data_IF_472759802532
#
_entry.id   IF_472759802532
#
_cell.length_a   1.000
_cell.length_b   1.000
_cell.length_c   1.000
_cell.angle_alpha   90.00
_cell.angle_beta   90.00
_cell.angle_gamma   90.00
#
_symmetry.space_group_name_H-M   'P 1'
#
loop_
_entity.id
_entity.type
_entity.pdbx_description
1 polymer ?
#
# COMPACT_ATOMS: atom_id res chain seq x y z
N UNK A 1 4.74 -11.17 -13.16
CA UNK A 1 5.31 -10.29 -13.03
C UNK A 1 5.11 -9.05 -12.61
N UNK A 2 6.49 -8.63 -11.94
CA UNK A 2 5.83 -7.49 -10.81
C UNK A 2 7.56 -6.25 -11.76
N UNK A 3 6.77 -5.30 -12.14
CA UNK A 3 7.90 -4.06 -12.32
C UNK A 3 8.57 -3.16 -11.16
N UNK A 4 9.44 -3.95 -10.18
CA UNK A 4 10.24 -2.54 -9.87
C UNK A 4 10.32 -1.33 -10.65
N UNK A 5 10.02 -0.35 -10.92
CA UNK A 5 10.85 0.95 -10.98
C UNK A 5 11.58 1.19 -10.51
N UNK A 6 13.25 1.02 -10.79
CA UNK A 6 13.97 2.11 -10.44
C UNK A 6 14.84 2.25 -11.61
N UNK A 7 14.78 3.84 -11.88
CA UNK A 7 16.16 4.40 -12.24
C UNK A 7 16.12 5.92 -11.55
N UNK A 8 17.35 6.24 -11.50
CA UNK A 8 18.26 6.86 -12.62
C UNK A 8 19.51 5.85 -12.55
N UNK A 9 20.47 6.36 -13.99
CA UNK A 9 21.07 5.87 -14.35
C UNK A 9 22.67 6.14 -14.03
N UNK A 10 23.33 5.97 -13.23
CA UNK A 10 24.36 6.27 -13.35
C UNK A 10 24.85 5.18 -11.55
N UNK A 11 24.75 4.27 -10.97
CA UNK A 11 25.07 3.78 -9.55
C UNK A 11 25.80 2.76 -9.99
N UNK A 12 27.23 2.45 -10.08
CA UNK A 12 28.07 1.40 -9.75
C UNK A 12 27.98 0.49 -8.74
N UNK A 13 26.62 -0.06 -7.79
CA UNK A 13 26.67 -0.90 -7.13
C UNK A 13 26.66 -2.71 -7.52
N UNK A 14 27.75 -2.75 -7.11
CA UNK A 14 28.41 -4.22 -6.91
C UNK A 14 27.45 -5.37 -5.58
N UNK A 15 26.80 -6.03 -5.91
CA UNK A 15 25.66 -6.94 -4.66
C UNK A 15 26.75 -7.82 -4.64
N UNK A 16 27.74 -8.11 -3.27
CA UNK A 16 28.50 -9.37 -2.89
C UNK A 16 27.33 -9.71 -1.85
N UNK A 17 27.02 -11.28 -2.05
CA UNK A 17 26.24 -12.47 -1.43
C UNK A 17 27.05 -12.88 -0.38
N UNK A 18 27.12 -12.97 1.01
CA UNK A 18 28.06 -14.12 1.70
C UNK A 18 27.46 -14.72 1.40
N UNK A 19 28.14 -16.21 1.24
CA UNK A 19 27.31 -17.67 1.28
C UNK A 19 27.12 -18.27 2.30
N UNK A 20 26.33 -18.41 2.55
CA UNK A 20 25.82 -19.16 4.22
C UNK A 20 25.26 -20.85 3.91
N UNK A 21 26.18 -21.64 4.26
CA UNK A 21 25.82 -23.21 4.30
C UNK A 21 24.88 -23.36 6.28
N UNK A 22 23.85 -24.50 5.55
CA UNK A 22 23.12 -24.86 6.44
C UNK A 22 23.98 -25.92 7.92
N UNK A 23 23.08 -26.26 8.70
CA UNK A 23 21.61 -25.98 9.12
C UNK A 23 22.42 -25.98 10.92
N UNK A 24 20.52 -25.90 11.54
CA UNK A 24 20.70 -26.01 12.86
C UNK A 24 20.07 -25.25 14.10
N UNK A 25 19.02 -25.59 14.18
CA UNK A 25 17.87 -25.13 15.26
C UNK A 25 18.32 -24.51 16.81
N UNK A 26 18.84 -22.89 16.54
CA UNK A 26 18.53 -22.44 18.43
C UNK A 26 18.40 -21.48 18.24
N UNK A 27 17.62 -21.35 19.57
CA UNK A 27 16.70 -20.22 19.40
C UNK A 27 18.39 -19.02 19.90
N UNK A 28 18.62 -18.18 19.22
CA UNK A 28 18.95 -17.04 19.51
C UNK A 28 18.22 -15.60 19.21
N UNK A 29 18.10 -14.58 20.28
CA UNK A 29 17.74 -13.82 20.17
C UNK A 29 18.22 -13.01 19.26
N UNK A 30 17.25 -12.44 18.07
CA UNK A 30 17.71 -11.39 16.83
C UNK A 30 18.00 -10.37 17.21
N UNK A 31 19.47 -10.02 17.86
CA UNK A 31 19.80 -8.72 17.49
C UNK A 31 19.59 -7.84 16.39
N UNK A 32 18.69 -7.26 16.20
CA UNK A 32 18.25 -6.44 15.88
C UNK A 32 19.64 -5.38 14.60
N UNK A 33 19.89 -6.53 13.80
CA UNK A 33 21.00 -6.08 12.39
C UNK A 33 20.05 -4.66 11.95
N UNK A 34 20.31 -3.94 11.65
CA UNK A 34 19.96 -2.48 11.42
C UNK A 34 20.63 -2.46 10.30
N UNK A 35 20.01 -3.24 9.21
CA UNK A 35 20.64 -2.73 7.60
C UNK A 35 20.06 -1.35 7.05
N UNK A 36 21.23 -0.76 7.47
CA UNK A 36 21.05 0.67 7.03
C UNK A 36 21.37 0.89 5.14
N UNK A 37 20.37 0.96 4.57
CA UNK A 37 20.85 1.36 2.78
C UNK A 37 20.77 2.56 2.96
N UNK A 38 22.50 2.97 2.65
CA UNK A 38 22.97 4.16 2.54
C UNK A 38 23.82 4.44 1.06
N UNK A 39 22.52 5.19 0.55
CA UNK A 39 22.80 5.77 -0.64
C UNK A 39 23.52 6.94 -0.71
N UNK A 40 25.05 6.53 -0.94
CA UNK A 40 26.21 8.03 -1.22
C UNK A 40 25.54 8.71 -2.08
N UNK A 41 25.01 9.59 -2.20
CA UNK A 41 25.21 10.47 -3.60
C UNK A 41 26.82 11.05 -3.39
N UNK A 42 27.50 11.33 -4.49
CA UNK A 42 28.76 11.90 -4.32
C UNK A 42 28.37 13.28 -4.26
N UNK A 43 29.55 13.44 -2.79
CA UNK A 43 29.65 14.98 -2.31
C UNK A 43 28.76 16.03 -2.57
N UNK A 44 28.89 16.23 -1.18
CA UNK A 44 28.64 17.97 -0.83
C UNK A 44 29.32 18.20 0.43
N UNK A 45 29.75 19.09 1.01
CA UNK A 45 31.00 19.36 1.74
C UNK A 45 30.42 19.99 3.53
N UNK A 46 29.17 19.65 3.81
CA UNK A 46 27.91 19.62 4.89
C UNK A 46 26.88 18.19 5.22
N UNK A 47 27.88 17.40 5.46
CA UNK A 47 27.38 15.87 5.53
C UNK A 47 26.17 16.15 6.60
N UNK A 48 24.78 16.11 5.92
CA UNK A 48 23.81 15.87 6.10
C UNK A 48 23.17 14.31 6.06
N UNK A 49 23.37 13.42 6.70
CA UNK A 49 22.88 12.00 6.00
C UNK A 49 21.06 12.23 5.77
N UNK A 50 20.93 11.83 4.27
CA UNK A 50 20.33 12.03 3.55
C UNK A 50 19.42 10.59 3.73
N UNK A 51 18.67 10.34 5.41
CA UNK A 51 17.94 8.83 5.76
C UNK A 51 16.97 8.57 4.66
N UNK A 52 17.28 7.72 3.73
CA UNK A 52 16.36 7.57 2.62
C UNK A 52 14.82 6.46 3.08
N UNK A 53 13.97 6.89 3.42
CA UNK A 53 12.99 5.12 3.84
C UNK A 53 12.01 5.58 2.68
N UNK A 54 12.13 4.51 1.87
CA UNK A 54 11.43 3.80 0.94
C UNK A 54 10.00 3.63 1.38
N UNK A 55 8.66 4.40 0.77
CA UNK A 55 7.51 3.75 0.68
C UNK A 55 7.20 2.43 0.22
N UNK A 56 6.51 1.71 0.46
CA UNK A 56 6.03 0.52 0.32
C UNK A 56 4.52 0.58 0.11
N UNK A 57 3.95 0.73 -1.48
CA UNK A 57 2.95 0.54 -1.51
C UNK A 57 2.19 -0.66 -2.25
N UNK A 58 1.19 -1.18 -1.24
CA UNK A 58 0.42 -2.38 -1.08
C UNK A 58 -0.49 -2.86 -2.03
N UNK A 59 -0.69 -2.75 -3.30
CA UNK A 59 -2.09 -2.86 -3.67
C UNK A 59 -2.76 -4.36 -2.87
N UNK A 60 -4.47 -4.22 -2.56
CA UNK A 60 -4.90 -5.62 -2.29
C UNK A 60 -5.89 -5.84 -3.25
N UNK A 61 -5.66 -6.88 -4.75
CA UNK A 61 -6.56 -7.42 -5.32
C UNK A 61 -6.39 -9.13 -5.33
N UNK A 62 -8.09 -9.99 -4.98
CA UNK A 62 -7.50 -11.15 -5.72
C UNK A 62 -7.91 -11.33 -6.25
N UNK A 63 -7.41 -11.29 -7.96
CA UNK A 63 -7.93 -11.74 -8.75
C UNK A 63 -8.35 -13.53 -9.08
N UNK A 64 -9.55 -14.08 -8.79
CA UNK A 64 -10.12 -15.40 -8.91
C UNK A 64 -10.22 -16.13 -8.25
N UNK A 65 -10.51 -17.81 -7.95
CA UNK A 65 -10.63 -18.89 -7.44
C UNK A 65 -8.74 -19.06 -7.13
N UNK A 66 -7.94 -18.84 -7.91
CA UNK A 66 -6.46 -19.18 -8.00
C UNK A 66 -6.10 -18.36 -6.49
N UNK A 67 -6.46 -17.30 -6.00
CA UNK A 67 -5.92 -16.83 -4.88
C UNK A 67 -6.84 -16.59 -3.65
N UNK A 68 -7.67 -17.77 -3.46
CA UNK A 68 -8.48 -17.53 -2.90
C UNK A 68 -8.06 -18.31 -1.39
N UNK A 69 -7.35 -17.57 -0.44
CA UNK A 69 -6.68 -18.22 0.57
C UNK A 69 -4.57 -17.96 1.01
N UNK A 70 -5.01 -16.94 -0.62
CA UNK A 70 -3.02 -16.59 -0.50
C UNK A 70 -2.83 -15.51 0.51
N UNK A 71 -1.76 -15.82 0.97
CA UNK A 71 -1.93 -14.71 2.56
C UNK A 71 -1.28 -13.41 1.26
N UNK A 72 -1.30 -12.40 2.46
CA UNK A 72 -0.52 -11.28 1.25
C UNK A 72 0.52 -10.89 2.12
N UNK A 73 1.80 -11.15 0.97
CA UNK A 73 3.32 -11.06 1.60
C UNK A 73 3.75 -9.88 2.17
N UNK A 74 3.22 -8.60 2.72
CA UNK A 74 3.25 -7.74 3.28
C UNK A 74 4.20 -7.49 4.38
N UNK A 75 3.82 -8.49 5.10
CA UNK A 75 4.47 -8.05 6.60
C UNK A 75 6.17 -8.93 6.43
N UNK A 76 6.15 -10.19 5.66
CA UNK A 76 7.83 -10.07 5.16
C UNK A 76 8.62 -9.46 4.42
N UNK A 77 7.30 -8.68 3.52
CA UNK A 77 8.30 -7.40 2.65
C UNK A 77 8.72 -6.35 3.13
N UNK A 78 7.76 -5.88 4.68
CA UNK A 78 8.24 -4.54 5.31
C UNK A 78 8.91 -5.12 6.61
N UNK A 79 8.89 -5.79 6.72
CA UNK A 79 10.23 -6.24 7.59
C UNK A 79 11.82 -6.84 7.00
N UNK A 80 11.68 -7.09 5.89
CA UNK A 80 12.99 -7.09 4.73
C UNK A 80 13.51 -6.04 4.38
N UNK A 81 12.68 -4.62 4.11
CA UNK A 81 12.54 -3.76 3.76
C UNK A 81 12.99 -2.53 4.97
N UNK A 82 12.79 -2.86 5.95
CA UNK A 82 12.66 -1.76 7.47
C UNK A 82 12.06 -0.89 7.12
N UNK A 83 10.98 -1.28 6.65
CA UNK A 83 9.62 0.44 6.36
C UNK A 83 9.21 0.42 7.05
N UNK A 84 9.23 1.39 7.70
CA UNK A 84 8.34 2.07 8.97
C UNK A 84 6.65 2.12 8.35
N UNK A 85 6.07 1.51 9.42
CA UNK A 85 4.59 1.88 9.07
C UNK A 85 3.80 3.16 8.65
N UNK A 86 4.47 4.12 9.04
CA UNK A 86 3.89 5.17 8.56
C UNK A 86 4.24 5.11 6.84
N UNK A 87 5.13 4.35 6.58
CA UNK A 87 5.22 4.58 4.92
C UNK A 87 4.85 3.22 4.17
N UNK A 88 3.91 2.57 4.87
CA UNK A 88 3.28 1.05 4.04
C UNK A 88 2.10 2.10 3.77
N UNK A 89 1.62 2.26 2.39
CA UNK A 89 0.53 2.46 2.04
C UNK A 89 -0.09 1.30 1.65
N UNK A 90 -1.56 0.93 1.92
CA UNK A 90 -2.45 -0.30 1.74
C UNK A 90 -3.34 0.37 0.64
N UNK A 91 -3.82 -0.05 -0.42
CA UNK A 91 -4.48 0.44 -1.42
C UNK A 91 -5.47 -0.68 -1.52
N UNK A 92 -6.60 -0.64 -1.48
CA UNK A 92 -8.15 -1.66 -1.47
C UNK A 92 -9.00 -0.86 -1.86
N UNK A 93 -9.86 -1.92 -2.68
CA UNK A 93 -11.58 -1.52 -2.76
C UNK A 93 -12.47 -1.65 -1.08
N UNK A 94 -13.33 -0.55 -0.95
CA UNK A 94 -14.04 -0.35 -0.33
C UNK A 94 -15.38 -0.50 -0.70
N UNK A 95 -16.29 -1.17 -0.01
CA UNK A 95 -17.95 -1.31 -0.36
C UNK A 95 -18.42 0.07 0.14
N UNK A 96 -18.10 -0.13 1.20
CA UNK A 96 -18.74 0.91 2.08
C UNK A 96 -18.80 2.82 1.67
N UNK A 97 -18.02 2.29 0.45
CA UNK A 97 -17.83 3.87 0.09
C UNK A 97 -18.60 3.67 -1.56
N UNK A 98 -18.83 4.79 -2.13
CA UNK A 98 -19.55 4.24 -3.77
C UNK A 98 -18.86 4.23 -4.52
N UNK A 99 -19.04 3.97 -5.52
CA UNK A 99 -18.05 3.86 -6.57
C UNK A 99 -17.22 4.78 -7.17
N UNK A 100 -15.81 4.65 -7.28
CA UNK A 100 -15.06 5.45 -7.97
C UNK A 100 -15.38 7.01 -6.63
N UNK A 101 -15.34 6.83 -5.31
CA UNK A 101 -15.27 7.70 -4.18
C UNK A 101 -13.65 6.67 -3.67
N UNK A 102 -12.99 8.11 -3.55
CA UNK A 102 -11.48 7.98 -3.17
C UNK A 102 -11.62 8.25 -1.50
N UNK A 103 -11.08 7.75 -0.83
CA UNK A 103 -10.49 8.18 0.61
C UNK A 103 -8.83 7.59 1.01
N UNK A 104 -8.30 8.67 1.29
CA UNK A 104 -7.13 8.47 2.29
C UNK A 104 -6.70 8.56 3.94
N UNK A 105 -6.63 7.68 4.24
CA UNK A 105 -6.53 7.68 5.91
C UNK A 105 -5.08 7.33 6.87
N UNK A 106 -4.64 8.28 7.44
CA UNK A 106 -3.71 7.68 8.23
C UNK A 106 -3.33 6.44 9.06
N UNK A 107 -4.73 6.49 9.26
CA UNK A 107 -4.91 4.61 10.16
C UNK A 107 -6.32 3.98 9.67
N UNK A 108 -6.61 3.50 10.50
CA UNK A 108 -7.68 2.44 10.29
C UNK A 108 -8.24 1.03 10.84
N UNK A 109 -9.33 0.38 11.27
CA UNK A 109 -9.63 -1.01 10.91
C UNK A 109 -10.04 -1.90 10.00
N UNK A 110 -10.16 -2.97 10.25
CA UNK A 110 -10.15 -3.47 8.78
C UNK A 110 -11.27 -3.51 8.02
N UNK A 111 -12.14 -2.90 8.95
CA UNK A 111 -13.95 -2.72 7.68
C UNK A 111 -14.05 -4.45 7.41
N UNK A 112 -14.22 -5.34 8.50
CA UNK A 112 -14.35 -6.64 7.68
C UNK A 112 -13.62 -7.12 6.34
N UNK A 113 -12.81 -6.51 5.86
CA UNK A 113 -12.05 -6.55 4.81
C UNK A 113 -10.73 -7.85 5.20
N UNK A 114 -10.76 -8.71 4.49
CA UNK A 114 -10.02 -10.27 4.94
C UNK A 114 -8.64 -9.87 4.58
N UNK A 115 -8.43 -9.28 3.34
CA UNK A 115 -7.41 -9.06 3.03
C UNK A 115 -6.32 -7.91 4.13
N UNK A 116 -6.92 -6.75 4.22
CA UNK A 116 -6.94 -5.56 5.27
C UNK A 116 -6.47 -6.36 6.81
N UNK A 117 -7.68 -7.12 7.25
CA UNK A 117 -7.08 -8.06 8.72
C UNK A 117 -5.67 -8.81 8.33
N UNK A 118 -5.85 -9.98 7.27
CA UNK A 118 -4.79 -10.21 6.93
C UNK A 118 -3.17 -9.71 6.61
N UNK A 119 -3.25 -8.26 6.43
CA UNK A 119 -1.99 -7.63 6.36
C UNK A 119 -1.90 -7.13 8.12
N UNK A 120 -2.83 -7.05 8.87
CA UNK A 120 -2.83 -6.91 10.41
C UNK A 120 -1.86 -7.30 10.95
N UNK A 121 -2.54 -8.85 10.53
CA UNK A 121 -1.96 -9.92 11.53
C UNK A 121 -0.53 -9.84 11.22
N UNK A 122 0.14 -9.99 10.09
CA UNK A 122 1.27 -9.85 9.44
C UNK A 122 1.85 -8.63 10.12
N UNK A 123 1.59 -7.63 10.55
CA UNK A 123 2.17 -6.35 11.19
C UNK A 123 1.89 -6.01 12.56
N UNK A 124 1.84 -7.68 13.82
CA UNK A 124 1.52 -7.95 14.64
C UNK A 124 0.72 -7.21 15.16
N UNK A 125 -0.65 -6.99 14.50
CA UNK A 125 -1.73 -6.42 14.89
C UNK A 125 -2.04 -4.43 14.93
N UNK A 126 -0.47 -4.22 14.52
CA UNK A 126 -0.40 -2.98 13.76
C UNK A 126 -1.70 -2.46 13.28
N UNK A 127 -2.00 -1.08 13.24
CA UNK A 127 -3.09 -0.41 12.21
C UNK A 127 -2.40 0.90 11.87
N UNK A 128 -1.54 1.72 12.52
CA UNK A 128 -1.24 2.98 12.18
C UNK A 128 -0.04 2.25 11.34
N UNK A 129 -1.25 2.87 9.78
CA UNK A 129 -0.49 2.88 8.41
C UNK A 129 -1.49 3.39 7.04
N UNK A 130 -0.87 4.31 6.60
CA UNK A 130 -1.99 5.04 5.50
C UNK A 130 -2.50 3.79 4.75
N UNK A 131 -4.15 3.89 4.47
CA UNK A 131 -5.07 3.36 3.79
C UNK A 131 -5.56 4.28 2.38
N UNK A 132 -5.35 3.82 1.38
CA UNK A 132 -5.95 4.19 0.28
C UNK A 132 -7.22 3.93 -0.24
N UNK A 133 -8.12 4.07 -0.15
CA UNK A 133 -9.58 2.65 -0.06
C UNK A 133 -10.28 3.69 -1.48
N UNK A 134 -10.74 2.25 -2.56
CA UNK A 134 -10.78 2.99 -3.52
C UNK A 134 -12.21 2.33 -3.60
N UNK A 135 -13.62 3.29 -3.83
CA UNK A 135 -15.11 2.98 -3.12
C UNK A 135 -15.50 2.08 -5.10
N UNK A 136 -15.76 1.10 -4.32
CA UNK A 136 -16.56 0.32 -5.86
C UNK A 136 -18.37 0.15 -5.32
N UNK A 137 -18.57 0.45 -4.12
CA UNK A 137 -20.31 0.51 -3.68
C UNK A 137 -20.52 -0.92 -3.02
N UNK A 138 -21.66 -0.79 -3.04
CA UNK A 138 -22.40 -2.11 -2.47
C UNK A 138 -22.95 -2.90 -3.27
N UNK A 139 -23.52 -4.08 -3.24
CA UNK A 139 -24.16 -5.16 -3.71
C UNK A 139 -25.45 -4.53 -3.46
N UNK A 140 -26.31 -4.61 -4.55
CA UNK A 140 -27.52 -4.61 -4.71
C UNK A 140 -28.88 -5.48 -4.07
N UNK A 141 -29.69 -5.07 -3.47
CA UNK A 141 -30.83 -5.92 -2.81
C UNK A 141 -29.82 -7.18 -2.37
N UNK A 142 -30.10 -8.14 -1.99
CA UNK A 142 -29.65 -9.54 -1.44
C UNK A 142 -28.29 -10.34 -2.52
N UNK A 143 -28.14 -9.96 -3.71
CA UNK A 143 -26.98 -10.30 -4.20
C UNK A 143 -25.50 -10.61 -3.07
N UNK A 144 -25.10 -11.65 -3.43
CA UNK A 144 -23.87 -12.04 -2.81
C UNK A 144 -22.78 -11.10 -2.72
N UNK A 145 -22.02 -10.95 -1.67
CA UNK A 145 -21.15 -9.90 -1.75
C UNK A 145 -19.52 -10.85 -2.46
N UNK A 146 -19.26 -11.59 -2.36
CA UNK A 146 -18.49 -12.46 -3.41
C UNK A 146 -18.78 -12.22 -4.78
N UNK A 147 -19.87 -12.60 -5.37
CA UNK A 147 -20.49 -12.34 -6.43
C UNK A 147 -20.18 -11.42 -7.12
N UNK A 148 -20.58 -10.24 -6.66
CA UNK A 148 -20.37 -8.69 -6.64
C UNK A 148 -18.85 -8.29 -7.04
N UNK A 149 -18.01 -8.74 -6.04
CA UNK A 149 -16.93 -8.31 -5.96
C UNK A 149 -15.87 -8.62 -7.17
N UNK A 150 -16.04 -10.20 -7.51
CA UNK A 150 -15.89 -11.21 -8.73
C UNK A 150 -16.71 -10.81 -10.18
N UNK A 151 -17.57 -9.76 -10.24
CA UNK A 151 -18.14 -9.55 -11.49
C UNK A 151 -17.21 -8.09 -11.67
N UNK A 152 -17.84 -8.55 -13.24
CA UNK A 152 -16.83 -6.54 -14.17
C UNK A 152 -17.57 -5.55 -13.59
N UNK A 153 -17.41 -4.65 -13.38
CA UNK A 153 -18.02 -3.01 -13.56
C UNK A 153 -18.82 -2.95 -15.28
N UNK A 154 -19.94 -2.57 -14.70
CA UNK A 154 -20.39 -2.27 -15.86
C UNK A 154 -19.53 -0.80 -16.67
N UNK A 155 -19.85 -0.27 -17.96
CA UNK A 155 -19.34 0.95 -18.44
C UNK A 155 -19.17 2.03 -17.66
N UNK A 156 -20.67 2.27 -17.22
CA UNK A 156 -20.73 3.73 -16.22
C UNK A 156 -19.90 3.56 -14.80
N UNK A 157 -19.47 2.35 -13.99
CA UNK A 157 -18.71 2.13 -13.66
C UNK A 157 -17.61 2.23 -13.69
N UNK A 158 -16.93 1.74 -14.90
CA UNK A 158 -15.88 1.93 -15.03
C UNK A 158 -15.42 3.04 -15.28
N UNK A 159 -16.45 4.10 -16.05
CA UNK A 159 -15.49 5.56 -16.34
C UNK A 159 -15.38 6.31 -14.96
N UNK A 160 -16.30 5.86 -14.23
CA UNK A 160 -16.48 6.90 -12.79
C UNK A 160 -14.87 6.24 -12.37
N UNK A 161 -14.67 4.59 -12.08
CA UNK A 161 -13.35 4.52 -11.70
C UNK A 161 -12.37 4.47 -12.13
N UNK A 162 -12.22 5.24 -13.82
CA UNK A 162 -10.95 5.35 -14.09
C UNK A 162 -10.71 6.95 -13.92
N UNK A 163 -11.84 7.95 -14.23
CA UNK A 163 -11.54 9.02 -13.35
C UNK A 163 -11.37 8.99 -12.28
N UNK A 164 -11.34 8.63 -10.86
CA UNK A 164 -11.06 8.54 -9.86
C UNK A 164 -9.74 7.87 -9.67
N UNK A 165 -9.10 6.82 -10.34
CA UNK A 165 -7.57 6.92 -10.61
C UNK A 165 -6.66 7.69 -11.08
N UNK A 166 -7.04 9.20 -11.99
CA UNK A 166 -6.62 9.71 -12.44
C UNK A 166 -6.17 10.62 -10.96
N UNK A 167 -7.41 11.12 -10.19
CA UNK A 167 -7.29 11.85 -9.18
C UNK A 167 -6.69 10.93 -8.36
N UNK A 168 -6.65 9.93 -7.94
CA UNK A 168 -6.22 8.99 -7.30
C UNK A 168 -4.32 9.02 -6.84
N UNK A 169 -3.87 8.77 -8.22
CA UNK A 169 -2.55 9.07 -8.41
C UNK A 169 -2.09 10.32 -7.70
N UNK A 170 -2.65 11.54 -8.26
CA UNK A 170 -2.39 12.59 -7.75
C UNK A 170 -2.05 12.61 -6.19
N UNK A 171 -3.29 12.01 -5.45
CA UNK A 171 -3.31 12.08 -4.30
C UNK A 171 -2.01 11.54 -3.54
N UNK A 172 -2.23 9.99 -4.43
CA UNK A 172 -1.18 9.28 -3.71
C UNK A 172 -0.12 9.60 -3.69
N UNK A 173 0.18 10.57 -4.64
CA UNK A 173 1.94 11.38 -5.05
C UNK A 173 2.29 12.42 -3.78
N UNK A 174 0.95 13.18 -3.82
CA UNK A 174 1.11 14.08 -2.66
C UNK A 174 0.91 13.60 -1.68
N UNK A 175 0.55 12.69 -1.06
CA UNK A 175 0.59 11.27 0.55
C UNK A 175 2.39 11.18 0.18
N UNK A 176 3.07 10.64 -0.57
CA UNK A 176 4.18 10.46 -0.71
C UNK A 176 5.09 11.25 -0.14
N UNK A 177 4.92 12.50 -0.89
CA UNK A 177 5.77 13.69 -0.83
C UNK A 177 5.80 14.84 0.46
N UNK A 178 4.55 15.22 0.71
CA UNK A 178 4.36 15.84 1.53
C UNK A 178 3.04 15.15 3.09
N UNK A 179 3.06 14.03 2.92
CA UNK A 179 2.33 13.17 4.23
C UNK A 179 1.31 13.59 3.80
N UNK A 180 0.62 13.69 5.41
CA UNK A 180 -1.08 13.64 5.75
C UNK A 180 -1.22 15.25 5.64
N UNK A 181 -0.93 15.71 4.81
CA UNK A 181 -0.90 17.32 4.73
C UNK A 181 -2.68 18.53 4.60
N UNK A 182 -2.69 19.54 4.70
CA UNK A 182 -4.09 19.98 4.64
C UNK A 182 -4.11 19.72 2.96
N UNK A 183 -3.60 19.17 1.58
CA UNK A 183 -4.27 18.88 0.39
C UNK A 183 -4.87 17.30 0.88
N UNK A 184 -4.18 16.56 1.66
CA UNK A 184 -4.96 15.08 1.42
C UNK A 184 -6.28 15.61 2.45
N UNK A 185 -6.41 16.22 3.53
CA UNK A 185 -7.84 16.59 3.88
C UNK A 185 -8.87 17.39 2.83
N UNK A 186 -8.19 18.27 1.93
CA UNK A 186 -8.87 18.72 1.11
C UNK A 186 -9.33 17.85 -0.16
N UNK A 187 -8.49 17.02 -0.51
CA UNK A 187 -8.86 15.82 -1.74
C UNK A 187 -9.96 14.91 -0.72
N UNK A 188 -9.94 14.74 0.34
CA UNK A 188 -10.80 13.93 1.37
C UNK A 188 -12.31 14.39 0.96
N UNK A 189 -12.44 15.78 1.09
CA UNK A 189 -13.39 16.90 1.56
C UNK A 189 -14.31 16.56 -0.08
N UNK A 190 -13.64 16.83 -1.03
CA UNK A 190 -13.44 16.56 -2.75
C UNK A 190 -14.49 15.61 -2.64
N UNK A 191 -13.78 14.59 -2.62
CA UNK A 191 -14.31 13.09 -2.53
C UNK A 191 -15.56 12.76 -1.88
N UNK A 192 -15.76 13.10 -0.74
CA UNK A 192 -17.02 13.16 0.08
C UNK A 192 -18.30 13.82 -0.68
N UNK A 193 -17.97 14.78 -1.26
CA UNK A 193 -19.53 15.53 -1.88
C UNK A 193 -19.39 15.22 -3.34
N UNK A 194 -18.90 14.73 -3.77
CA UNK A 194 -19.09 13.79 -5.21
C UNK A 194 -20.13 13.59 -5.67
N UNK A 195 -20.56 12.90 -4.74
CA UNK A 195 -21.57 11.84 -4.26
C UNK A 195 -23.11 12.62 -3.96
N UNK A 196 -22.97 13.98 -3.35
CA UNK A 196 -24.22 14.81 -3.07
C UNK A 196 -23.87 15.77 -4.19
N UNK A 197 -23.92 15.70 -5.49
CA UNK A 197 -24.72 16.53 -6.48
C UNK A 197 -26.62 15.90 -6.60
N UNK A 198 -27.21 16.31 -5.53
CA UNK A 198 -28.47 16.65 -5.70
C UNK A 198 -28.93 17.35 -7.69
#
# INVERSE_FOLDING_TARGET
MLHAVSSPKNCNCSISYPRIQSPFFHQKHLASTRLRVSAASSAEPNGVKIEYTPWLIVGLGNPGNKYHGTRHNVGPLAAYYQVPLRHILLVYDEMSLPNGVLRIQPKGGHGHHNGVKSVMEHLDGRREFPRFCIGVGNPPGTMDMKAYLLQKFSALEREQVDAALEQGIEAARTLVLEGFSSRINRFNLGQKYKYHKV
#
